data_IF_231743094769
#
_entry.id   IF_231743094769
#
_cell.length_a   1.000
_cell.length_b   1.000
_cell.length_c   1.000
_cell.angle_alpha   90.00
_cell.angle_beta   90.00
_cell.angle_gamma   90.00
#
_symmetry.space_group_name_H-M   'P 1'
#
loop_
_entity.id
_entity.type
_entity.pdbx_description
1 polymer ?
#
# COMPACT_ATOMS: atom_id res chain seq x y z
N UNK A 1 31.79 -11.90 11.05
CA UNK A 1 30.88 -11.90 12.39
C UNK A 1 30.43 -10.60 12.41
N UNK A 2 29.74 -9.68 11.95
CA UNK A 2 28.24 -10.26 11.39
C UNK A 2 27.74 -9.66 9.87
N UNK A 3 27.09 -10.52 9.02
CA UNK A 3 26.51 -10.66 9.02
C UNK A 3 25.50 -9.45 8.24
N UNK A 4 26.16 -8.82 7.99
CA UNK A 4 25.39 -7.13 7.00
C UNK A 4 24.84 -8.11 6.08
N UNK A 5 24.30 -9.37 5.82
CA UNK A 5 23.59 -10.22 4.58
C UNK A 5 22.60 -9.17 3.78
N UNK A 6 23.23 -8.73 2.91
CA UNK A 6 22.62 -7.71 2.00
C UNK A 6 21.17 -8.26 1.53
N UNK A 7 20.19 -7.89 2.01
CA UNK A 7 18.75 -8.38 1.47
C UNK A 7 18.06 -9.12 0.70
N UNK A 8 19.00 -8.26 -0.72
CA UNK A 8 18.85 -8.22 -1.98
C UNK A 8 20.24 -9.33 -2.33
N UNK A 9 20.21 -10.32 -2.95
CA UNK A 9 21.44 -10.89 -3.60
C UNK A 9 22.11 -9.98 -4.79
N UNK A 10 23.43 -10.06 -5.27
CA UNK A 10 24.32 -9.56 -5.82
C UNK A 10 23.89 -10.09 -6.89
N UNK A 11 23.76 -11.30 -7.23
CA UNK A 11 22.76 -11.51 -8.88
C UNK A 11 21.53 -11.26 -9.30
N UNK A 12 20.97 -10.83 -8.53
CA UNK A 12 19.68 -10.54 -8.64
C UNK A 12 19.94 -9.00 -9.05
N UNK A 13 20.78 -8.20 -8.51
CA UNK A 13 20.93 -6.81 -8.37
C UNK A 13 21.96 -6.82 -10.10
N UNK A 14 22.85 -7.64 -10.17
CA UNK A 14 23.38 -7.90 -11.74
C UNK A 14 22.56 -8.49 -12.77
N UNK A 15 21.35 -8.77 -12.68
CA UNK A 15 20.08 -9.33 -13.93
C UNK A 15 19.50 -7.79 -13.84
N UNK A 16 19.32 -6.83 -12.89
CA UNK A 16 18.62 -5.85 -13.21
C UNK A 16 19.47 -4.43 -14.00
N UNK A 17 20.69 -4.81 -13.22
CA UNK A 17 21.50 -4.00 -13.84
C UNK A 17 21.58 -3.81 -15.39
N UNK A 18 21.94 -5.01 -15.62
CA UNK A 18 22.23 -5.85 -17.12
C UNK A 18 20.98 -5.60 -18.21
N UNK A 19 19.73 -5.60 -17.59
CA UNK A 19 18.73 -5.37 -18.36
C UNK A 19 18.49 -4.37 -18.28
N UNK A 20 19.29 -3.21 -17.55
CA UNK A 20 19.02 -1.93 -18.17
C UNK A 20 19.98 -1.07 -18.37
N UNK A 21 20.79 -2.32 -19.16
CA UNK A 21 22.32 -1.95 -20.09
C UNK A 21 23.46 -1.42 -19.00
N UNK A 22 23.45 -1.33 -18.24
CA UNK A 22 24.71 -1.33 -17.03
C UNK A 22 25.29 -2.23 -16.61
N UNK A 23 26.46 -2.39 -16.88
CA UNK A 23 27.45 -3.90 -16.66
C UNK A 23 28.80 -3.09 -16.13
N UNK A 24 28.80 -3.35 -14.74
CA UNK A 24 29.87 -2.99 -13.82
C UNK A 24 30.75 -4.06 -13.20
N UNK A 25 32.31 -4.01 -13.28
CA UNK A 25 32.90 -5.66 -12.95
C UNK A 25 33.33 -5.15 -11.52
N UNK A 26 33.23 -3.84 -11.16
CA UNK A 26 33.19 -3.29 -9.58
C UNK A 26 31.82 -3.90 -8.59
N UNK A 27 32.23 -5.31 -8.18
CA UNK A 27 31.35 -5.15 -6.83
C UNK A 27 30.41 -4.43 -5.88
N UNK A 28 31.25 -3.27 -5.42
CA UNK A 28 30.90 -2.28 -4.76
C UNK A 28 29.94 -1.13 -5.34
N UNK A 29 29.93 -1.24 -6.76
CA UNK A 29 29.01 -0.47 -7.21
C UNK A 29 27.75 -1.44 -7.25
N UNK A 30 27.42 -2.24 -7.77
CA UNK A 30 26.49 -3.50 -7.56
C UNK A 30 25.89 -3.54 -6.40
N UNK A 31 26.66 -3.18 -4.86
CA UNK A 31 26.09 -3.30 -3.49
C UNK A 31 25.89 -1.62 -2.83
N UNK A 32 26.23 -0.90 -3.86
CA UNK A 32 25.55 0.40 -3.51
C UNK A 32 24.25 0.75 -4.04
N UNK A 33 24.18 0.13 -5.13
CA UNK A 33 23.19 0.17 -5.92
C UNK A 33 21.91 -0.41 -5.26
N UNK A 34 21.98 -1.72 -4.58
CA UNK A 34 21.07 -2.70 -3.84
C UNK A 34 21.49 -1.76 -2.52
N UNK A 35 22.07 -1.61 -2.06
CA UNK A 35 21.62 -0.75 -0.29
C UNK A 35 20.64 0.55 -0.68
N UNK A 36 20.91 1.46 -2.04
CA UNK A 36 19.97 2.92 -2.32
C UNK A 36 18.82 2.04 -2.15
N UNK A 37 18.20 0.95 -3.11
CA UNK A 37 17.36 0.02 -3.13
C UNK A 37 16.48 -0.06 -2.23
N UNK A 38 17.07 -1.06 -1.09
CA UNK A 38 16.52 -1.21 0.41
C UNK A 38 16.41 0.32 1.05
N UNK A 39 17.13 0.79 0.97
CA UNK A 39 16.71 2.61 1.73
C UNK A 39 15.40 2.78 1.09
N UNK A 40 16.05 3.12 0.04
CA UNK A 40 14.18 3.89 -1.01
C UNK A 40 12.88 2.74 -0.09
N UNK A 41 13.19 1.44 -0.65
CA UNK A 41 11.61 0.43 -0.14
C UNK A 41 11.61 0.50 1.19
N UNK A 42 12.42 0.88 2.47
CA UNK A 42 12.34 1.11 3.70
C UNK A 42 11.43 2.62 3.89
N UNK A 43 11.84 3.75 2.76
CA UNK A 43 11.56 4.62 3.86
C UNK A 43 9.96 4.64 3.34
N UNK A 44 9.80 4.16 1.79
CA UNK A 44 8.02 3.87 1.70
C UNK A 44 7.21 3.42 2.51
N UNK A 45 7.78 2.35 2.99
CA UNK A 45 7.21 0.91 4.15
C UNK A 45 7.25 2.12 5.52
N UNK A 46 8.09 3.19 5.89
CA UNK A 46 8.14 3.43 7.11
C UNK A 46 6.65 4.86 7.10
N UNK A 47 6.48 5.01 5.72
CA UNK A 47 5.88 6.30 5.29
C UNK A 47 4.60 5.67 5.48
N UNK A 48 4.18 4.48 5.18
CA UNK A 48 2.93 3.71 5.00
C UNK A 48 2.77 3.48 6.07
N UNK A 49 3.52 3.51 7.40
CA UNK A 49 3.28 2.67 8.57
C UNK A 49 2.94 3.89 9.35
N UNK A 50 3.20 5.23 9.01
CA UNK A 50 2.47 6.25 9.57
C UNK A 50 1.24 6.34 9.31
N UNK A 51 0.93 6.68 7.85
CA UNK A 51 -0.18 6.57 7.55
C UNK A 51 -1.51 5.30 8.20
N UNK A 52 -0.92 4.09 8.10
CA UNK A 52 -1.74 3.51 8.78
C UNK A 52 -1.89 3.94 10.38
N UNK A 53 -1.34 4.40 11.23
CA UNK A 53 -1.05 4.50 12.56
C UNK A 53 -2.28 5.76 12.28
N UNK A 54 -2.01 6.81 11.33
CA UNK A 54 -2.93 7.92 11.58
C UNK A 54 -4.43 7.50 11.30
N UNK A 55 -4.81 6.40 10.33
CA UNK A 55 -5.84 5.97 10.39
C UNK A 55 -6.88 5.37 11.79
N UNK A 56 -5.49 4.36 11.86
CA UNK A 56 -6.11 3.27 13.33
C UNK A 56 -6.19 4.51 14.56
N UNK A 57 -5.82 5.49 14.93
CA UNK A 57 -6.33 6.65 15.81
C UNK A 57 -7.37 6.83 15.67
N UNK A 58 -7.53 7.29 14.19
CA UNK A 58 -9.22 8.13 13.88
C UNK A 58 -10.08 7.20 13.77
N UNK A 59 -10.25 5.48 13.82
CA UNK A 59 -11.00 5.10 13.76
C UNK A 59 -11.43 4.69 15.22
N UNK A 60 -10.62 4.83 16.14
CA UNK A 60 -10.73 4.83 17.60
C UNK A 60 -11.25 5.72 18.61
N UNK A 61 -11.11 7.02 17.44
CA UNK A 61 -11.78 8.51 18.09
C UNK A 61 -13.49 8.22 17.61
N UNK A 62 -13.81 8.30 16.48
CA UNK A 62 -14.80 7.89 16.14
C UNK A 62 -15.80 7.07 16.92
N UNK A 63 -15.29 6.04 17.44
CA UNK A 63 -16.02 4.85 18.05
C UNK A 63 -16.66 4.74 19.56
N UNK A 64 -16.73 5.82 20.44
CA UNK A 64 -17.08 5.59 21.81
C UNK A 64 -18.46 5.03 21.98
N UNK A 65 -19.24 4.28 21.24
CA UNK A 65 -20.09 3.33 21.02
C UNK A 65 -20.07 1.72 21.05
N UNK A 66 -19.06 1.74 20.44
CA UNK A 66 -19.17 -0.46 20.09
C UNK A 66 -17.72 -0.69 21.18
N UNK A 67 -18.27 -0.90 22.18
CA UNK A 67 -17.30 -1.54 23.73
C UNK A 67 -16.99 -3.10 23.22
N UNK A 68 -17.00 -3.68 22.05
CA UNK A 68 -16.30 -4.87 21.87
C UNK A 68 -15.36 -5.12 21.12
N UNK A 69 -14.40 -4.31 20.35
CA UNK A 69 -13.28 -5.00 19.11
C UNK A 69 -12.19 -4.38 19.89
N UNK A 70 -11.87 -4.82 21.42
CA UNK A 70 -10.78 -4.51 22.28
C UNK A 70 -9.00 -5.39 21.92
N UNK A 71 -8.98 -5.75 20.67
CA UNK A 71 -7.81 -7.19 20.68
C UNK A 71 -7.02 -7.43 19.52
N UNK A 72 -7.40 -6.64 18.11
CA UNK A 72 -6.65 -6.54 17.04
C UNK A 72 -5.59 -4.97 17.07
N UNK A 73 -4.73 -5.03 17.18
CA UNK A 73 -3.53 -3.91 18.05
C UNK A 73 -2.62 -4.20 16.59
N UNK A 74 -3.21 -5.22 15.63
CA UNK A 74 -2.25 -5.48 14.36
C UNK A 74 -2.32 -4.55 13.70
N UNK A 75 -1.19 -4.10 13.60
CA UNK A 75 -0.56 -2.83 11.80
C UNK A 75 -1.12 -3.86 10.67
N UNK A 76 -1.69 -3.20 9.93
CA UNK A 76 -1.46 -4.04 8.41
C UNK A 76 -1.66 -3.04 7.40
N UNK A 77 -0.32 -3.57 6.35
CA UNK A 77 -0.64 -2.55 4.93
C UNK A 77 -1.45 -2.48 4.33
N UNK A 78 -2.18 -1.60 4.00
CA UNK A 78 -3.26 -1.19 3.03
C UNK A 78 -2.87 -0.73 2.32
N UNK A 79 -3.24 -0.92 0.71
CA UNK A 79 -3.57 -0.35 -0.35
C UNK A 79 -3.61 1.66 0.12
N UNK A 80 -4.94 1.85 0.83
CA UNK A 80 -4.91 3.07 1.23
C UNK A 80 -3.79 3.69 1.62
N UNK A 81 -3.04 3.22 2.79
CA UNK A 81 -1.70 3.70 3.24
C UNK A 81 -0.26 3.75 2.87
N UNK A 82 -0.34 2.81 1.89
CA UNK A 82 0.53 2.58 0.73
C UNK A 82 0.38 4.01 -0.67
N UNK A 83 -0.77 3.89 -1.09
CA UNK A 83 -1.14 4.83 -2.07
C UNK A 83 -0.65 6.44 -1.65
N UNK A 84 -0.78 6.49 0.05
CA UNK A 84 -0.84 7.80 0.10
C UNK A 84 0.81 7.49 0.58
N UNK A 85 1.14 7.25 0.98
CA UNK A 85 2.94 7.10 0.89
C UNK A 85 3.35 7.27 -0.72
N UNK A 86 3.05 6.40 -1.43
CA UNK A 86 3.51 7.28 -2.77
C UNK A 86 3.63 8.20 -3.57
N UNK A 87 1.89 8.73 -2.94
CA UNK A 87 1.70 9.91 -3.60
C UNK A 87 2.65 11.01 -3.40
N UNK A 88 3.35 11.17 -2.30
CA UNK A 88 4.24 11.83 -1.84
C UNK A 88 5.63 11.63 -2.86
N UNK A 89 6.14 10.84 -3.11
CA UNK A 89 6.85 10.66 -4.45
C UNK A 89 6.33 10.40 -5.82
N UNK A 90 5.23 11.40 -6.17
CA UNK A 90 4.95 11.10 -7.77
C UNK A 90 3.78 9.84 -8.05
N UNK A 91 3.75 8.87 -7.17
CA UNK A 91 3.42 7.89 -7.84
C UNK A 91 1.52 7.51 -7.47
N UNK A 92 0.83 7.66 -8.73
CA UNK A 92 -0.27 7.35 -8.77
C UNK A 92 -0.86 5.95 -8.82
N UNK A 93 -1.32 5.63 -7.44
CA UNK A 93 -1.98 4.48 -7.57
C UNK A 93 -3.05 4.52 -7.45
N UNK A 94 -4.50 4.06 -8.13
CA UNK A 94 -5.43 4.27 -8.38
C UNK A 94 -6.45 2.89 -8.71
N UNK A 95 -6.30 2.33 -7.01
CA UNK A 95 -7.15 0.71 -7.02
C UNK A 95 -8.28 1.07 -6.75
N UNK A 96 -9.22 0.46 -7.60
CA UNK A 96 -10.44 0.54 -8.01
C UNK A 96 -10.69 -0.77 -6.80
N UNK A 97 -12.38 -0.51 -5.82
CA UNK A 97 -12.62 -1.35 -4.79
C UNK A 97 -13.45 -2.79 -5.02
N UNK A 98 -13.82 -2.50 -6.51
CA UNK A 98 -14.58 -3.71 -7.07
C UNK A 98 -14.23 -3.33 -8.51
N UNK A 99 -14.37 -4.52 -9.35
CA UNK A 99 -14.92 -4.56 -10.65
C UNK A 99 -16.37 -5.33 -10.86
N UNK A 100 -17.16 -3.99 -11.98
CA UNK A 100 -18.36 -4.88 -12.40
C UNK A 100 -18.65 -5.77 -13.57
N UNK A 101 -18.76 -6.76 -13.63
CA UNK A 101 -19.00 -7.42 -15.03
C UNK A 101 -19.89 -6.92 -15.84
N UNK A 102 -20.78 -6.39 -15.03
CA UNK A 102 -21.90 -5.56 -15.92
C UNK A 102 -21.92 -4.22 -15.43
N UNK A 103 -21.99 -2.83 -16.13
CA UNK A 103 -22.45 -1.58 -15.37
C UNK A 103 -23.69 -2.00 -15.10
N UNK A 104 -24.68 -2.85 -14.83
CA UNK A 104 -26.09 -2.91 -14.46
C UNK A 104 -25.67 -3.21 -12.61
N UNK A 105 -24.64 -3.42 -12.75
CA UNK A 105 -24.53 -3.97 -10.68
C UNK A 105 -24.66 -3.39 -9.76
N UNK A 106 -24.44 -1.68 -10.31
CA UNK A 106 -24.47 -0.46 -9.18
C UNK A 106 -26.03 -0.12 -8.85
N UNK A 107 -26.95 -0.75 -9.96
CA UNK A 107 -28.34 0.20 -10.09
C UNK A 107 -29.13 -0.53 -8.75
N UNK A 108 -29.09 -0.66 -7.40
CA UNK A 108 -30.12 -1.11 -6.80
C UNK A 108 -31.28 0.09 -7.20
N UNK A 109 -32.20 0.11 -8.36
CA UNK A 109 -33.21 0.90 -7.93
C UNK A 109 -34.10 0.17 -7.34
N UNK A 110 -33.90 1.35 -5.67
CA UNK A 110 -35.00 1.35 -4.85
C UNK A 110 -36.35 1.86 -5.71
N UNK A 111 -37.39 0.48 -5.44
CA UNK A 111 -38.81 0.86 -6.19
C UNK A 111 -39.40 1.57 -5.18
N UNK A 112 -39.54 2.64 -5.51
CA UNK A 112 -40.16 3.60 -5.01
C UNK A 112 -41.60 3.19 -4.94
N UNK A 113 -42.50 2.92 -3.95
CA UNK A 113 -43.56 1.95 -4.04
C UNK A 113 -44.38 3.43 -3.67
N UNK A 114 -44.95 4.05 -4.84
CA UNK A 114 -45.88 5.42 -5.46
C UNK A 114 -46.79 4.97 -4.34
N UNK A 115 -47.52 6.13 -3.32
CA UNK A 115 -48.48 5.43 -2.54
C UNK A 115 -50.09 6.28 -3.51
N UNK A 116 -50.79 5.89 -3.87
CA UNK A 116 -52.34 6.02 -4.50
C UNK A 116 -52.69 7.38 -3.43
N UNK A 117 -52.83 8.52 -3.84
CA UNK A 117 -53.65 9.40 -2.86
C UNK A 117 -55.12 9.13 -3.12
N UNK A 118 -55.65 9.28 -1.23
CA UNK A 118 -56.86 9.23 -1.16
C UNK A 118 -57.93 9.30 -1.89
N UNK A 119 -58.96 8.29 -2.24
CA UNK A 119 -60.46 9.04 -2.43
C UNK A 119 -61.67 8.56 -1.30
#
# INVERSE_FOLDING_TARGET
>A
MLLESFLIPDELAEHYLSRSGFQCPDIRVTRLVSVAAQKFISEIASDALQFCKIRQANVKAGDKSRGHQGKDKRLILTTEDLSAALKEYGVNVKKQEYFADSPAAGTVTVAVKEKQPEE
#
